data_IF_547732468457
#
_entry.id   IF_547732468457
#
_cell.length_a   1.000
_cell.length_b   1.000
_cell.length_c   1.000
_cell.angle_alpha   90.00
_cell.angle_beta   90.00
_cell.angle_gamma   90.00
#
_symmetry.space_group_name_H-M   'P 1'
#
loop_
_entity.id
_entity.type
_entity.pdbx_description
1 polymer ?
#
# COMPACT_ATOMS: atom_id res chain seq x y z
N UNK A 1 -52.03 -63.82 -13.08
CA UNK A 1 -51.90 -62.58 -12.46
C UNK A 1 -50.27 -62.22 -13.03
N UNK A 2 -49.15 -62.63 -12.76
CA UNK A 2 -47.80 -61.82 -13.15
C UNK A 2 -47.46 -61.88 -14.39
N UNK A 3 -48.01 -62.21 -16.05
CA UNK A 3 -47.82 -62.08 -17.40
C UNK A 3 -48.60 -60.88 -17.47
N UNK A 4 -49.91 -60.08 -16.93
CA UNK A 4 -50.37 -58.79 -17.00
C UNK A 4 -49.56 -57.90 -16.57
N UNK A 5 -48.60 -57.83 -15.25
CA UNK A 5 -48.18 -57.08 -14.60
C UNK A 5 -46.94 -56.48 -15.92
N UNK A 6 -46.14 -57.69 -15.91
CA UNK A 6 -44.84 -57.73 -16.86
C UNK A 6 -45.55 -56.83 -18.02
N UNK A 7 -46.75 -57.11 -18.93
CA UNK A 7 -47.28 -57.06 -20.11
C UNK A 7 -47.05 -55.46 -19.96
N UNK A 8 -47.90 -54.71 -18.44
CA UNK A 8 -47.61 -53.30 -18.49
C UNK A 8 -46.39 -52.75 -18.44
N UNK A 9 -46.01 -53.15 -17.63
CA UNK A 9 -44.71 -52.54 -17.44
C UNK A 9 -43.76 -52.41 -18.84
N UNK A 10 -43.58 -52.83 -19.76
CA UNK A 10 -43.26 -53.43 -21.24
C UNK A 10 -43.37 -52.32 -22.15
N UNK A 11 -44.90 -52.32 -21.99
CA UNK A 11 -45.79 -51.16 -22.40
C UNK A 11 -45.55 -49.70 -21.92
N UNK A 12 -45.36 -49.51 -20.54
CA UNK A 12 -44.87 -48.25 -19.96
C UNK A 12 -43.91 -47.80 -20.39
N UNK A 13 -42.77 -48.80 -20.40
CA UNK A 13 -41.05 -48.29 -20.80
C UNK A 13 -40.93 -48.01 -22.25
N UNK A 14 -42.39 -48.72 -23.25
CA UNK A 14 -42.05 -48.66 -24.67
C UNK A 14 -42.59 -46.95 -24.36
N UNK A 15 -43.40 -46.88 -23.67
CA UNK A 15 -44.55 -45.05 -23.72
C UNK A 15 -43.39 -44.29 -23.42
N UNK A 16 -42.50 -44.45 -22.34
CA UNK A 16 -41.47 -43.48 -21.97
C UNK A 16 -40.34 -43.17 -22.79
N UNK A 17 -39.79 -44.13 -23.57
CA UNK A 17 -38.50 -44.33 -24.51
C UNK A 17 -39.58 -43.46 -25.87
N UNK A 18 -40.55 -43.99 -26.32
CA UNK A 18 -41.25 -42.87 -27.23
C UNK A 18 -41.59 -41.60 -26.83
N UNK A 19 -41.76 -41.20 -26.01
CA UNK A 19 -42.05 -39.63 -25.14
C UNK A 19 -40.46 -39.04 -25.17
N UNK A 20 -39.38 -39.98 -24.73
CA UNK A 20 -38.31 -39.46 -24.79
C UNK A 20 -37.37 -38.95 -26.13
N UNK A 21 -38.19 -39.46 -26.71
CA UNK A 21 -37.35 -39.31 -28.43
C UNK A 21 -38.32 -38.45 -29.21
N UNK A 22 -40.07 -38.24 -29.00
CA UNK A 22 -40.95 -37.59 -29.60
C UNK A 22 -39.96 -36.19 -29.07
N UNK A 23 -39.89 -35.57 -27.33
CA UNK A 23 -39.30 -34.76 -26.78
C UNK A 23 -37.77 -34.32 -27.43
N UNK A 24 -36.96 -35.31 -27.89
CA UNK A 24 -35.65 -34.75 -28.65
C UNK A 24 -35.53 -34.31 -30.33
N UNK A 25 -37.11 -34.97 -30.28
CA UNK A 25 -37.08 -35.22 -32.41
C UNK A 25 -38.58 -33.68 -33.01
N UNK A 26 -39.45 -33.24 -32.36
CA UNK A 26 -39.92 -32.21 -32.43
C UNK A 26 -40.10 -30.73 -31.82
N UNK A 27 -39.18 -29.54 -31.61
CA UNK A 27 -38.98 -28.69 -32.82
C UNK A 27 -40.24 -27.44 -33.17
N UNK A 28 -39.95 -26.40 -32.63
CA UNK A 28 -40.01 -26.04 -33.83
C UNK A 28 -38.91 -24.47 -34.16
N UNK A 29 -38.70 -24.14 -35.24
CA UNK A 29 -37.69 -22.91 -35.77
C UNK A 29 -38.27 -21.75 -35.60
N UNK A 30 -37.34 -20.17 -35.87
CA UNK A 30 -37.79 -19.07 -35.44
C UNK A 30 -38.72 -18.42 -35.65
N UNK A 31 -39.60 -17.31 -35.88
CA UNK A 31 -38.92 -16.34 -34.50
C UNK A 31 -40.51 -16.22 -32.90
N UNK A 32 -40.10 -15.59 -32.16
CA UNK A 32 -40.49 -14.45 -31.74
C UNK A 32 -39.28 -14.47 -30.38
N UNK A 33 -38.21 -13.46 -30.97
CA UNK A 33 -37.43 -13.20 -29.43
C UNK A 33 -38.06 -11.82 -28.64
N UNK A 34 -39.09 -12.74 -27.95
CA UNK A 34 -39.38 -11.96 -26.80
C UNK A 34 -37.92 -12.26 -25.90
N UNK A 35 -37.79 -10.65 -25.54
CA UNK A 35 -36.20 -10.60 -24.94
C UNK A 35 -36.36 -10.92 -23.93
N UNK A 36 -35.21 -12.36 -23.85
CA UNK A 36 -35.05 -12.43 -22.43
C UNK A 36 -34.34 -11.02 -21.66
N UNK A 37 -34.80 -10.86 -20.56
CA UNK A 37 -34.26 -9.62 -20.02
C UNK A 37 -32.61 -10.19 -19.80
N UNK A 38 -32.66 -8.96 -20.58
CA UNK A 38 -30.68 -9.07 -21.57
C UNK A 38 -30.24 -9.35 -20.06
N UNK A 39 -29.21 -10.08 -20.10
CA UNK A 39 -28.80 -10.60 -18.54
C UNK A 39 -27.97 -9.76 -18.52
N UNK A 40 -28.69 -8.84 -16.68
CA UNK A 40 -28.81 -7.19 -17.09
C UNK A 40 -26.75 -7.23 -17.17
N UNK A 41 -26.97 -6.64 -18.15
CA UNK A 41 -25.16 -6.23 -18.20
C UNK A 41 -25.01 -5.09 -17.09
N UNK A 42 -24.15 -5.98 -16.67
CA UNK A 42 -22.79 -5.68 -15.55
C UNK A 42 -22.60 -4.67 -15.66
N UNK A 43 -23.14 -3.51 -15.34
CA UNK A 43 -22.39 -2.10 -15.28
C UNK A 43 -20.59 -2.47 -15.06
N UNK A 44 -20.37 -1.87 -16.32
CA UNK A 44 -18.84 -1.83 -16.06
C UNK A 44 -18.66 -0.39 -16.54
N UNK A 45 -17.63 0.29 -15.22
CA UNK A 45 -16.94 1.55 -15.17
C UNK A 45 -15.62 1.05 -16.49
N UNK A 46 -15.59 1.79 -17.32
CA UNK A 46 -14.71 1.82 -18.50
C UNK A 46 -13.51 3.09 -17.84
N UNK A 47 -13.89 3.01 -17.16
CA UNK A 47 -12.47 4.20 -15.95
C UNK A 47 -11.12 3.25 -15.65
N UNK A 48 -10.35 3.81 -15.89
CA UNK A 48 -8.71 3.84 -14.92
C UNK A 48 -8.77 4.38 -13.61
N UNK A 49 -8.75 2.84 -12.76
CA UNK A 49 -9.03 3.95 -11.53
C UNK A 49 -7.35 3.22 -10.39
N UNK A 50 -6.37 4.20 -10.52
CA UNK A 50 -5.73 3.66 -9.85
C UNK A 50 -5.02 4.55 -8.80
N UNK A 51 -4.58 4.16 -7.30
CA UNK A 51 -3.53 5.30 -6.74
C UNK A 51 -2.27 5.37 -7.36
N UNK A 52 -1.73 6.42 -8.08
CA UNK A 52 -0.86 7.05 -8.52
C UNK A 52 -0.25 8.28 -7.47
N UNK A 53 1.44 8.73 -7.48
CA UNK A 53 1.69 9.39 -6.61
C UNK A 53 0.86 10.92 -7.12
N UNK A 54 0.98 11.28 -8.31
CA UNK A 54 0.01 12.28 -8.82
C UNK A 54 -1.40 12.69 -7.99
N UNK A 55 -2.28 11.45 -8.46
CA UNK A 55 -3.11 11.46 -7.46
C UNK A 55 -3.43 11.79 -6.31
N UNK A 56 -2.02 11.23 -5.14
CA UNK A 56 -2.34 11.62 -3.89
C UNK A 56 -1.73 13.16 -3.78
N UNK A 57 -0.79 13.25 -3.99
CA UNK A 57 -0.67 15.03 -4.61
C UNK A 57 -1.68 15.59 -4.88
N UNK A 58 -2.60 15.94 -5.64
CA UNK A 58 -3.76 16.39 -5.87
C UNK A 58 -5.00 16.34 -5.06
N UNK A 59 -4.76 15.31 -4.51
CA UNK A 59 -5.57 15.15 -3.00
C UNK A 59 -4.92 15.70 -2.39
N UNK A 60 -3.94 15.78 -2.08
CA UNK A 60 -3.11 16.75 -0.90
C UNK A 60 -3.50 18.35 -0.90
N UNK A 61 -3.55 18.67 -2.64
CA UNK A 61 -3.89 20.04 -2.81
C UNK A 61 -5.42 20.25 -2.76
N UNK A 62 -6.16 19.56 -2.92
CA UNK A 62 -7.98 19.82 -2.88
C UNK A 62 -8.02 19.94 -1.29
N UNK A 63 -7.71 18.75 -0.23
CA UNK A 63 -8.20 19.08 0.60
C UNK A 63 -7.30 19.74 1.99
N UNK A 64 -5.96 20.42 1.45
CA UNK A 64 -5.00 21.08 2.32
C UNK A 64 -4.47 20.25 3.50
N UNK A 65 -4.28 18.94 3.43
CA UNK A 65 -3.83 18.03 4.82
C UNK A 65 -2.98 16.96 4.05
N UNK A 66 -2.26 16.40 4.99
CA UNK A 66 -1.33 15.35 4.66
C UNK A 66 -2.23 14.35 4.32
N UNK A 67 -1.86 13.32 3.47
CA UNK A 67 -2.62 12.54 3.00
C UNK A 67 -3.08 10.73 4.22
N UNK A 68 -2.03 10.94 5.15
CA UNK A 68 -1.83 10.60 6.20
C UNK A 68 -3.29 10.67 7.35
N UNK A 69 -3.52 12.02 6.92
CA UNK A 69 -4.75 12.25 7.87
C UNK A 69 -5.91 12.05 7.26
N UNK A 70 -5.88 11.42 6.28
CA UNK A 70 -7.45 11.34 5.40
C UNK A 70 -8.57 10.62 6.18
N UNK A 71 -9.88 11.03 6.27
CA UNK A 71 -10.74 10.00 7.25
C UNK A 71 -11.76 9.12 6.12
N UNK A 72 -11.66 7.76 6.16
CA UNK A 72 -12.30 7.42 5.37
C UNK A 72 -13.98 7.48 6.14
N UNK A 73 -13.94 7.68 6.76
CA UNK A 73 -15.69 8.39 7.28
C UNK A 73 -16.28 9.61 6.41
N UNK A 74 -15.50 10.49 6.36
CA UNK A 74 -15.74 11.47 5.70
C UNK A 74 -15.93 11.30 3.99
N UNK A 75 -16.79 11.85 3.95
CA UNK A 75 -17.36 11.50 2.50
C UNK A 75 -16.87 12.51 1.27
N UNK A 76 -16.77 13.65 1.50
CA UNK A 76 -15.76 14.95 0.91
C UNK A 76 -14.34 14.39 0.84
N UNK A 77 -13.76 13.49 1.59
CA UNK A 77 -12.56 12.72 1.54
C UNK A 77 -11.98 11.70 0.27
N UNK A 78 -13.35 10.98 0.57
CA UNK A 78 -13.59 9.75 -0.34
C UNK A 78 -13.58 10.07 -1.87
N UNK A 79 -14.72 11.14 -1.97
CA UNK A 79 -14.95 11.75 -3.07
C UNK A 79 -14.10 12.48 -3.47
N UNK A 80 -12.75 13.00 -2.75
CA UNK A 80 -12.28 13.81 -3.45
C UNK A 80 -10.97 12.75 -3.90
N UNK A 81 -10.95 11.61 -3.11
CA UNK A 81 -9.72 10.47 -3.79
C UNK A 81 -10.55 10.00 -4.82
N UNK A 82 -11.89 9.23 -5.08
CA UNK A 82 -12.01 9.11 -5.97
C UNK A 82 -12.17 9.95 -7.17
N UNK A 83 -12.31 11.44 -7.35
CA UNK A 83 -11.96 12.07 -8.27
C UNK A 83 -10.74 12.57 -8.82
N UNK A 84 -9.82 12.56 -7.52
CA UNK A 84 -8.44 12.58 -8.20
C UNK A 84 -7.65 11.39 -8.78
N UNK A 85 -7.96 9.78 -8.68
CA UNK A 85 -8.00 8.90 -8.96
C UNK A 85 -8.70 8.62 -10.55
N UNK A 86 -9.61 9.13 -10.83
CA UNK A 86 -9.99 9.40 -12.19
C UNK A 86 -9.21 10.30 -13.24
N UNK A 87 -9.02 11.71 -12.63
CA UNK A 87 -8.34 12.27 -13.64
C UNK A 87 -7.38 12.27 -13.72
N UNK A 88 -6.28 11.73 -12.91
CA UNK A 88 -4.92 11.59 -13.18
C UNK A 88 -4.27 9.86 -13.94
N UNK A 89 -5.53 9.04 -13.93
CA UNK A 89 -5.19 8.14 -14.61
C UNK A 89 -5.57 8.14 -16.28
N UNK A 90 -6.66 8.90 -16.68
CA UNK A 90 -7.81 8.68 -17.29
C UNK A 90 -6.87 9.64 -18.97
N UNK A 91 -6.47 9.32 -19.60
CA UNK A 91 -5.88 10.67 -20.86
C UNK A 91 -7.55 11.06 -21.42
N UNK A 92 -7.34 12.73 -21.37
CA UNK A 92 -8.53 13.37 -21.83
C UNK A 92 -9.29 13.69 -20.98
N UNK A 93 -9.78 13.30 -19.36
CA UNK A 93 -11.09 13.47 -19.33
C UNK A 93 -10.72 14.33 -17.88
N UNK A 94 -10.68 15.57 -18.39
CA UNK A 94 -10.66 16.84 -17.31
C UNK A 94 -12.46 17.22 -17.44
N UNK A 95 -12.57 17.24 -15.97
CA UNK A 95 -13.47 17.75 -15.40
C UNK A 95 -13.64 18.49 -14.26
N UNK A 96 -14.56 19.62 -13.61
CA UNK A 96 -14.49 19.77 -12.22
C UNK A 96 -14.82 19.17 -10.94
N UNK A 97 -14.27 19.18 -10.05
CA UNK A 97 -14.85 18.76 -8.82
C UNK A 97 -15.93 18.80 -8.65
N UNK A 98 -16.82 19.81 -8.63
CA UNK A 98 -18.37 19.78 -8.17
C UNK A 98 -18.91 18.53 -9.54
N UNK A 99 -18.09 19.20 -10.83
CA UNK A 99 -19.60 18.05 -11.15
C UNK A 99 -19.28 16.93 -11.26
N UNK A 100 -18.05 16.40 -10.99
CA UNK A 100 -17.64 14.83 -10.16
C UNK A 100 -18.78 14.54 -9.12
N UNK A 101 -18.74 15.45 -8.34
CA UNK A 101 -19.90 15.04 -7.60
C UNK A 101 -21.12 14.60 -7.60
N UNK A 102 -21.55 15.05 -8.82
CA UNK A 102 -23.16 14.83 -9.43
C UNK A 102 -23.13 13.64 -10.47
N UNK A 103 -21.88 12.75 -10.68
CA UNK A 103 -21.77 11.87 -11.00
C UNK A 103 -21.50 10.58 -9.65
N UNK A 104 -21.07 11.14 -8.99
CA UNK A 104 -20.94 10.29 -7.44
C UNK A 104 -22.59 10.19 -6.40
N UNK A 105 -23.27 11.14 -6.83
CA UNK A 105 -24.83 10.98 -6.44
C UNK A 105 -25.31 9.55 -7.13
N UNK A 106 -24.82 9.14 -8.50
CA UNK A 106 -25.04 7.67 -8.58
C UNK A 106 -24.47 6.49 -7.87
N UNK A 107 -25.23 5.90 -6.52
CA UNK A 107 -24.70 5.12 -6.16
C UNK A 107 -23.81 3.73 -6.46
N UNK A 108 -24.50 3.44 -8.19
CA UNK A 108 -23.98 2.30 -8.58
C UNK A 108 -22.56 2.59 -9.23
N UNK A 109 -22.50 3.72 -9.59
CA UNK A 109 -21.13 4.75 -9.96
C UNK A 109 -20.29 4.69 -8.72
N UNK A 110 -20.53 5.10 -8.12
CA UNK A 110 -19.39 5.20 -6.83
C UNK A 110 -19.46 3.44 -5.78
N UNK A 111 -20.32 2.94 -5.87
CA UNK A 111 -19.56 1.15 -5.66
C UNK A 111 -18.52 0.61 -6.42
N UNK A 112 -19.19 0.68 -7.67
CA UNK A 112 -18.08 0.37 -8.48
C UNK A 112 -16.85 0.71 -8.35
N UNK A 113 -16.83 2.01 -8.77
CA UNK A 113 -15.07 2.67 -8.41
C UNK A 113 -14.83 2.75 -6.87
N UNK A 114 -15.91 2.34 -5.98
CA UNK A 114 -14.96 1.87 -4.53
C UNK A 114 -14.41 0.36 -4.43
N UNK A 115 -15.38 -0.19 -5.44
CA UNK A 115 -14.98 -2.02 -5.65
C UNK A 115 -13.59 -1.63 -6.40
N UNK A 116 -13.51 -1.07 -7.32
CA UNK A 116 -12.21 -1.43 -7.89
C UNK A 116 -11.24 -0.98 -7.33
N UNK A 117 -10.80 0.31 -6.36
CA UNK A 117 -9.67 0.32 -5.15
C UNK A 117 -9.64 -0.38 -4.56
N UNK A 118 -10.73 -0.95 -3.91
CA UNK A 118 -10.77 -1.73 -2.75
C UNK A 118 -10.04 -3.07 -3.17
N UNK A 119 -10.41 -3.46 -4.41
CA UNK A 119 -9.49 -4.56 -5.18
C UNK A 119 -8.09 -4.32 -5.43
N UNK A 120 -7.86 -3.16 -5.94
CA UNK A 120 -6.31 -2.97 -5.77
C UNK A 120 -5.58 -2.37 -4.34
N UNK A 121 -5.85 -1.98 -3.46
CA UNK A 121 -5.56 -1.66 -2.16
C UNK A 121 -5.33 -2.91 -1.41
N UNK A 122 -6.04 -4.08 -1.53
CA UNK A 122 -5.97 -5.72 -1.56
C UNK A 122 -4.78 -6.01 -2.01
N UNK A 123 -4.60 -5.74 -3.08
CA UNK A 123 -3.28 -6.60 -3.92
C UNK A 123 -2.19 -5.37 -3.32
N UNK A 124 -2.17 -4.27 -3.48
CA UNK A 124 -0.88 -3.51 -2.44
C UNK A 124 -0.43 -3.82 -1.35
N UNK A 125 -1.55 -4.12 -0.44
CA UNK A 125 -1.62 -4.63 1.09
C UNK A 125 -0.51 -5.54 0.92
N UNK A 126 -0.52 -6.52 0.06
CA UNK A 126 0.85 -7.68 -0.01
C UNK A 126 1.71 -7.24 0.41
N UNK A 127 1.91 -6.20 -0.72
CA UNK A 127 3.60 -5.61 -0.63
C UNK A 127 4.09 -5.09 0.33
N UNK A 128 2.81 -4.19 1.37
CA UNK A 128 3.36 -3.25 2.49
C UNK A 128 4.50 -4.38 2.85
N UNK A 129 5.42 -3.93 3.06
CA UNK A 129 6.53 -4.30 4.51
C UNK A 129 5.69 -3.70 5.86
N UNK A 130 5.21 -5.04 6.81
CA UNK A 130 4.88 -4.54 8.07
C UNK A 130 6.39 -3.54 8.95
N UNK A 131 5.94 -2.71 8.95
CA UNK A 131 6.87 -1.84 9.51
C UNK A 131 6.30 -2.50 10.81
N UNK A 132 7.72 -3.04 12.12
CA UNK A 132 7.27 -3.30 12.96
C UNK A 132 7.61 -1.21 13.21
N UNK A 133 6.87 -1.04 14.54
CA UNK A 133 6.92 0.21 14.88
C UNK A 133 8.25 0.30 15.60
N UNK A 134 8.67 0.96 15.00
CA UNK A 134 10.37 0.86 15.63
C UNK A 134 9.79 2.58 16.20
N UNK A 135 9.90 2.30 17.73
CA UNK A 135 9.99 3.69 18.15
C UNK A 135 10.64 4.71 18.24
N UNK A 136 10.24 5.20 17.29
CA UNK A 136 10.90 6.88 17.13
C UNK A 136 10.35 7.45 17.78
N UNK A 137 11.56 8.01 19.14
CA UNK A 137 11.44 8.67 19.91
C UNK A 137 10.69 10.15 19.87
N UNK A 138 9.55 10.40 20.47
CA UNK A 138 8.62 11.74 20.37
C UNK A 138 9.60 13.00 19.59
N UNK A 139 9.33 12.82 18.32
CA UNK A 139 9.27 14.21 18.11
C UNK A 139 7.89 14.41 17.79
N UNK A 140 8.14 15.59 17.85
CA UNK A 140 6.50 15.77 17.15
C UNK A 140 6.24 16.30 15.39
N UNK A 141 6.48 15.30 14.50
CA UNK A 141 6.75 15.60 13.29
C UNK A 141 5.36 15.97 12.81
N UNK A 142 5.15 17.08 12.60
CA UNK A 142 3.96 17.14 12.15
C UNK A 142 3.95 16.38 10.47
N UNK A 143 2.81 15.67 9.98
CA UNK A 143 2.74 14.70 9.36
C UNK A 143 2.85 15.32 7.99
N UNK A 144 4.34 15.63 7.25
CA UNK A 144 4.84 15.97 5.79
C UNK A 144 4.01 15.89 5.27
N UNK A 145 4.01 16.59 3.77
CA UNK A 145 3.22 16.21 2.46
C UNK A 145 3.56 15.03 1.62
N UNK A 146 3.34 14.36 1.34
CA UNK A 146 4.02 13.08 0.45
C UNK A 146 4.31 14.33 -0.82
N UNK A 147 3.79 15.24 -1.31
CA UNK A 147 4.30 16.06 -3.11
C UNK A 147 5.92 16.84 -1.90
N UNK A 148 5.77 17.03 -0.94
CA UNK A 148 7.33 17.35 -1.09
C UNK A 148 8.48 16.07 -0.36
N UNK A 149 7.87 15.58 -0.06
CA UNK A 149 8.67 14.00 -0.05
C UNK A 149 9.33 14.11 -1.56
N UNK A 150 8.39 13.59 -2.46
CA UNK A 150 8.62 12.95 -3.75
C UNK A 150 9.13 14.08 -4.65
N UNK A 151 8.57 15.61 -4.02
CA UNK A 151 9.91 16.90 -4.82
C UNK A 151 10.91 16.45 -4.32
N UNK A 152 11.29 16.19 -3.46
CA UNK A 152 12.69 15.93 -3.14
C UNK A 152 13.41 14.83 -3.53
N UNK A 153 12.70 13.68 -3.76
CA UNK A 153 13.25 12.48 -4.08
C UNK A 153 13.37 12.90 -5.73
N UNK A 154 12.54 13.53 -6.65
CA UNK A 154 13.05 14.14 -7.96
C UNK A 154 14.33 15.09 -8.42
N UNK A 155 14.08 15.58 -6.92
CA UNK A 155 15.82 16.86 -6.86
C UNK A 155 16.79 15.94 -6.82
N UNK A 156 16.45 14.89 -5.71
CA UNK A 156 17.61 13.98 -6.01
C UNK A 156 18.59 13.18 -6.97
N UNK A 157 17.36 12.91 -8.05
CA UNK A 157 17.40 12.43 -9.27
C UNK A 157 16.59 11.49 -9.73
N UNK A 158 15.62 11.37 -9.15
CA UNK A 158 14.62 10.52 -9.54
C UNK A 158 13.75 10.26 -10.61
N UNK A 159 13.53 10.18 -11.84
CA UNK A 159 12.80 10.30 -12.55
C UNK A 159 11.14 11.21 -12.41
N UNK A 160 11.07 12.03 -12.79
CA UNK A 160 9.66 12.59 -12.93
C UNK A 160 8.72 12.33 -12.84
N UNK A 161 8.75 10.96 -14.22
CA UNK A 161 7.74 10.41 -14.69
C UNK A 161 7.44 9.67 -14.28
N UNK A 162 8.15 8.56 -14.01
CA UNK A 162 8.36 7.56 -13.10
C UNK A 162 7.64 7.92 -12.15
N UNK A 163 8.50 8.94 -10.78
CA UNK A 163 7.83 9.56 -9.52
C UNK A 163 6.51 9.98 -9.40
N UNK A 164 5.91 10.20 -10.65
CA UNK A 164 4.35 10.98 -10.13
C UNK A 164 3.57 10.17 -11.27
N UNK A 165 3.58 9.50 -11.88
CA UNK A 165 2.72 8.70 -13.08
C UNK A 165 2.87 6.93 -12.52
N UNK A 166 4.06 6.39 -11.97
CA UNK A 166 4.00 4.83 -12.38
C UNK A 166 4.61 4.51 -10.57
N UNK A 167 4.64 5.88 -9.84
CA UNK A 167 5.18 4.80 -8.30
C UNK A 167 4.20 5.01 -7.67
N UNK A 168 4.18 3.92 -6.44
CA UNK A 168 3.00 3.31 -6.19
C UNK A 168 3.43 3.82 -4.86
N UNK A 169 2.44 4.26 -3.53
CA UNK A 169 2.95 4.55 -2.09
C UNK A 169 3.31 3.88 -1.29
N UNK A 170 3.17 1.99 -1.62
CA UNK A 170 4.42 0.95 -1.02
C UNK A 170 5.42 0.98 -1.26
N UNK A 171 5.80 1.70 -2.36
CA UNK A 171 7.34 2.06 -3.09
C UNK A 171 7.94 3.03 -2.49
N UNK A 172 7.60 4.37 -1.52
CA UNK A 172 8.03 5.16 -1.06
C UNK A 172 9.06 4.66 0.41
N UNK A 173 8.58 3.71 1.10
CA UNK A 173 9.69 3.80 2.34
C UNK A 173 10.74 3.03 1.59
N UNK A 174 10.94 2.48 0.44
CA UNK A 174 12.04 1.91 -0.20
C UNK A 174 13.29 3.19 -0.98
N UNK A 175 12.58 3.86 -1.26
CA UNK A 175 13.34 5.13 -1.79
C UNK A 175 13.61 6.53 -0.23
N UNK A 176 12.98 6.18 0.58
CA UNK A 176 12.94 7.03 1.57
C UNK A 176 14.62 6.39 2.65
N UNK A 177 14.62 5.11 2.42
CA UNK A 177 15.69 4.26 2.99
C UNK A 177 17.20 4.49 2.22
N UNK A 178 16.83 4.38 0.76
CA UNK A 178 17.61 4.39 0.21
C UNK A 178 18.36 5.94 0.00
N UNK A 179 17.34 6.89 0.20
CA UNK A 179 17.38 8.56 0.10
C UNK A 179 18.73 8.59 1.63
N UNK A 180 18.28 8.33 2.59
CA UNK A 180 18.68 8.50 4.15
C UNK A 180 20.09 7.71 4.28
N UNK A 181 20.23 6.16 3.29
CA UNK A 181 21.66 5.84 3.61
C UNK A 181 22.57 6.82 3.01
N UNK A 182 21.89 7.13 1.32
CA UNK A 182 22.66 7.88 1.05
C UNK A 182 23.10 8.95 1.52
N UNK A 183 22.44 9.94 1.94
CA UNK A 183 22.51 10.76 2.56
C UNK A 183 23.90 10.91 3.66
N UNK A 184 23.54 9.71 4.57
CA UNK A 184 24.57 9.23 5.78
C UNK A 184 25.69 9.02 4.93
N UNK A 185 26.11 8.01 4.06
CA UNK A 185 27.48 8.29 3.47
C UNK A 185 27.92 9.25 3.04
N UNK A 186 27.07 10.57 2.47
CA UNK A 186 27.72 11.43 2.21
C UNK A 186 28.02 12.71 3.09
N UNK A 187 27.07 12.76 4.33
CA UNK A 187 27.88 13.02 5.18
C UNK A 187 29.05 13.07 6.08
N UNK A 188 29.15 11.25 6.11
CA UNK A 188 30.02 10.51 6.84
C UNK A 188 31.38 11.39 5.84
N UNK A 189 31.34 11.24 4.61
CA UNK A 189 32.40 11.59 3.46
C UNK A 189 32.92 12.79 3.45
N UNK A 190 31.76 13.74 4.00
CA UNK A 190 31.88 15.31 4.10
C UNK A 190 32.82 15.33 5.53
N UNK A 191 32.49 14.96 6.62
CA UNK A 191 33.03 14.58 8.20
C UNK A 191 34.54 14.00 7.91
N UNK A 192 34.67 13.34 6.80
CA UNK A 192 36.07 12.52 6.88
C UNK A 192 37.23 13.47 5.80
N UNK A 193 36.19 14.06 5.50
CA UNK A 193 37.23 15.36 3.75
C UNK A 193 37.13 16.90 4.99
N UNK A 194 36.01 16.87 5.91
CA UNK A 194 36.87 18.08 6.49
C UNK A 194 37.85 17.30 7.83
N UNK A 195 37.90 16.25 8.33
CA UNK A 195 39.06 16.25 9.24
C UNK A 195 40.38 15.89 8.55
N UNK A 196 40.37 15.38 6.95
CA UNK A 196 41.48 15.57 6.22
C UNK A 196 41.70 16.95 6.17
N UNK A 197 41.26 18.08 5.97
CA UNK A 197 41.31 18.94 5.87
C UNK A 197 42.11 20.16 6.82
N UNK A 198 41.18 19.68 8.00
CA UNK A 198 41.96 20.37 9.00
C UNK A 198 43.25 19.78 9.81
N UNK A 199 43.43 18.39 9.83
CA UNK A 199 44.71 17.58 10.66
C UNK A 199 45.91 18.06 10.20
N UNK A 200 46.39 18.88 9.27
CA UNK A 200 47.38 19.92 9.15
C UNK A 200 47.33 20.84 10.25
N UNK A 201 46.32 21.28 10.86
CA UNK A 201 46.24 22.77 11.58
C UNK A 201 46.24 22.05 12.88
N UNK A 202 45.42 20.49 13.42
CA UNK A 202 45.13 20.61 14.59
C UNK A 202 46.32 19.72 15.29
N UNK A 203 46.54 18.90 16.90
CA UNK A 203 47.10 17.91 16.83
C UNK A 203 46.10 17.24 17.15
N UNK A 204 47.14 15.62 15.81
CA UNK A 204 46.02 14.43 15.72
C UNK A 204 46.23 13.71 16.92
N UNK A 205 46.83 13.97 18.34
CA UNK A 205 47.04 12.95 19.55
C UNK A 205 45.17 13.33 19.89
N UNK A 206 44.72 14.56 19.55
CA UNK A 206 43.72 14.92 20.39
C UNK A 206 42.24 14.97 19.24
N UNK A 207 42.56 14.24 18.40
CA UNK A 207 41.70 14.21 17.24
C UNK A 207 41.85 12.47 16.58
N UNK A 208 42.02 11.81 17.36
CA UNK A 208 42.43 10.25 16.76
C UNK A 208 41.76 9.87 15.37
N UNK A 209 40.12 10.24 15.52
CA UNK A 209 39.22 9.74 14.52
C UNK A 209 38.10 11.17 14.21
N UNK A 210 37.70 10.81 13.05
CA UNK A 210 37.05 11.75 11.87
C UNK A 210 35.75 11.67 13.23
N UNK A 211 35.01 10.67 13.53
CA UNK A 211 33.95 10.70 14.68
C UNK A 211 34.02 11.20 15.96
N UNK A 212 35.45 12.02 16.17
CA UNK A 212 35.55 12.97 17.48
C UNK A 212 35.32 14.06 16.78
N UNK A 213 35.53 14.22 16.00
CA UNK A 213 35.02 16.21 15.00
C UNK A 213 33.49 16.57 15.70
N UNK A 214 32.38 15.96 15.60
CA UNK A 214 31.12 15.65 15.45
C UNK A 214 30.21 15.19 15.82
N UNK A 215 29.40 14.27 16.19
CA UNK A 215 28.69 13.09 16.56
C UNK A 215 27.41 13.09 15.62
N UNK A 216 26.97 12.30 15.05
CA UNK A 216 25.51 12.05 14.08
C UNK A 216 24.86 12.15 14.76
N UNK A 217 23.21 12.38 14.87
CA UNK A 217 22.25 12.03 15.21
C UNK A 217 21.61 10.35 15.79
N UNK A 218 22.45 9.98 14.36
CA UNK A 218 22.18 8.28 14.50
C UNK A 218 23.13 7.47 15.04
N UNK A 219 24.17 8.17 15.22
CA UNK A 219 25.34 7.48 16.30
C UNK A 219 25.12 7.76 17.47
N UNK A 220 24.15 8.69 17.79
CA UNK A 220 23.90 8.76 19.14
C UNK A 220 22.72 8.00 19.49
N UNK A 221 22.27 7.40 18.72
CA UNK A 221 21.08 6.58 18.58
C UNK A 221 21.38 5.35 18.73
N UNK A 222 22.24 4.73 17.76
CA UNK A 222 22.81 3.81 18.47
C UNK A 222 24.13 3.40 19.45
N UNK A 223 24.61 4.38 19.87
CA UNK A 223 25.39 4.37 20.67
C UNK A 223 24.67 4.11 22.44
N UNK A 224 22.84 4.92 22.57
CA UNK A 224 22.43 4.42 23.47
C UNK A 224 21.53 3.16 23.68
N UNK A 225 21.49 2.48 22.08
CA UNK A 225 20.82 1.13 22.06
C UNK A 225 22.04 -0.15 22.48
N UNK A 226 23.05 0.57 22.59
CA UNK A 226 24.27 -0.57 23.07
C UNK A 226 24.58 -0.03 24.27
N UNK A 227 24.32 1.09 24.78
CA UNK A 227 24.33 1.01 26.08
C UNK A 227 23.15 0.37 26.85
N UNK A 228 21.97 0.82 26.37
CA UNK A 228 20.84 -0.25 27.07
C UNK A 228 21.43 -2.00 26.95
N UNK A 229 21.55 -2.40 25.90
CA UNK A 229 21.89 -3.70 25.92
C UNK A 229 22.97 -4.04 26.88
N UNK A 230 24.26 -3.41 27.04
CA UNK A 230 24.76 -3.78 27.60
C UNK A 230 24.69 -3.85 29.35
N UNK A 231 23.32 -2.60 29.36
CA UNK A 231 23.03 -2.64 31.02
C UNK A 231 22.26 -3.98 31.11
N UNK A 232 21.57 -4.19 30.38
CA UNK A 232 21.15 -5.08 30.41
C UNK A 232 21.81 -6.74 30.10
N UNK A 233 22.98 -6.97 29.68
CA UNK A 233 23.67 -7.75 30.07
C UNK A 233 24.81 -7.58 31.00
N UNK A 234 24.75 -6.42 31.79
CA UNK A 234 25.62 -6.70 33.02
C UNK A 234 24.67 -6.84 34.31
N UNK A 235 23.02 -6.35 33.82
CA UNK A 235 21.84 -7.06 34.89
C UNK A 235 22.33 -8.47 34.95
N UNK A 236 21.95 -8.98 34.11
CA UNK A 236 21.74 -10.63 33.55
C UNK A 236 23.11 -11.34 34.50
N UNK A 237 23.78 -10.79 34.19
CA UNK A 237 25.66 -11.43 34.43
C UNK A 237 25.43 -11.17 36.08
N UNK A 238 25.18 -9.89 36.99
CA UNK A 238 25.01 -9.28 38.22
C UNK A 238 24.25 -10.21 39.03
N UNK A 239 22.83 -10.45 38.27
CA UNK A 239 22.42 -11.60 39.21
C UNK A 239 22.44 -12.97 38.99
N UNK A 240 22.88 -13.48 38.03
CA UNK A 240 23.33 -14.82 38.78
C UNK A 240 25.13 -14.68 39.09
N UNK A 241 25.52 -13.59 39.08
CA UNK A 241 26.67 -13.57 40.13
C UNK A 241 25.87 -13.52 41.68
N UNK A 242 24.79 -12.82 42.45
CA UNK A 242 24.07 -12.56 43.24
C UNK A 242 23.53 -14.02 43.78
N UNK A 243 23.02 -14.80 42.84
CA UNK A 243 22.59 -15.98 43.19
C UNK A 243 23.59 -17.14 43.56
N UNK A 244 24.32 -17.40 42.70
CA UNK A 244 26.18 -18.13 42.72
C UNK A 244 26.53 -17.61 44.38
N UNK A 245 26.72 -16.38 44.44
CA UNK A 245 27.24 -15.79 45.70
C UNK A 245 26.45 -16.55 47.23
N UNK A 246 25.23 -16.23 47.06
CA UNK A 246 24.53 -16.96 47.82
C UNK A 246 24.23 -17.97 47.77
N UNK A 247 24.49 -18.91 47.05
CA UNK A 247 25.12 -20.68 46.96
C UNK A 247 25.78 -20.66 47.76
N UNK A 248 27.04 -20.30 48.09
CA UNK A 248 28.40 -20.67 48.06
C UNK A 248 28.71 -20.34 49.93
N UNK A 249 27.78 -19.51 50.61
CA UNK A 249 27.98 -19.03 51.96
C UNK A 249 26.82 -20.31 53.08
N UNK A 250 26.25 -21.34 52.69
CA UNK A 250 25.71 -22.22 53.46
C UNK A 250 26.98 -23.34 53.95
#
# INVERSE_FOLDING_TARGET
>A
MGIFIISVIVVFVLFVVAAVINSRCHRPGPPITINAPASKKRFRLDMRIKINMKSVIRWEQLRKKSFSQMDYTDKDDVDALLYTTTICNNAGVMYAFEVFRHTLANEKIAHEMISVLERETAVLSQFQTKQETSDLGSTEVTPGMIGELIATLIMSGLDAHYALEEMELCDLPLYIEAYERKKKEQMESDRLWTYLNILPHVDGKKLPSARDLYSFPWEEMEDMKEAERALAEDAETFEIFMNNGINNCK
#
